data_IF_807426220213
#
_entry.id   IF_807426220213
#
_cell.length_a   1.000
_cell.length_b   1.000
_cell.length_c   1.000
_cell.angle_alpha   90.00
_cell.angle_beta   90.00
_cell.angle_gamma   90.00
#
_symmetry.space_group_name_H-M   'P 1'
#
loop_
_entity.id
_entity.type
_entity.pdbx_description
1 polymer ?
#
# COMPACT_ATOMS: atom_id res chain seq x y z
N UNK A 1 73.35 -44.24 -4.41
CA UNK A 1 71.88 -43.90 -4.95
C UNK A 1 72.09 -42.73 -5.71
N UNK A 2 71.08 -43.13 -6.95
CA UNK A 2 71.14 -42.62 -8.39
C UNK A 2 70.31 -41.06 -8.73
N UNK A 3 70.97 -40.30 -9.31
CA UNK A 3 70.40 -39.19 -9.71
C UNK A 3 69.43 -38.71 -10.53
N UNK A 4 69.02 -39.57 -11.24
CA UNK A 4 68.17 -39.40 -11.91
C UNK A 4 66.67 -40.25 -11.54
N UNK A 5 66.73 -40.84 -10.16
CA UNK A 5 65.37 -40.99 -9.13
C UNK A 5 64.84 -39.36 -8.98
N UNK A 6 65.45 -38.53 -8.19
CA UNK A 6 65.31 -37.52 -8.05
C UNK A 6 64.73 -36.61 -8.80
N UNK A 7 65.46 -36.44 -9.85
CA UNK A 7 65.06 -35.33 -10.87
C UNK A 7 63.44 -35.39 -11.76
N UNK A 8 63.24 -36.99 -11.59
CA UNK A 8 61.61 -37.32 -11.94
C UNK A 8 60.86 -37.18 -10.88
N UNK A 9 60.41 -37.61 -9.48
CA UNK A 9 59.85 -36.94 -8.69
C UNK A 9 59.60 -35.12 -8.47
N UNK A 10 60.96 -34.57 -8.83
CA UNK A 10 60.50 -32.85 -8.68
C UNK A 10 59.51 -32.71 -10.14
N UNK A 11 60.32 -33.41 -11.36
CA UNK A 11 58.90 -32.81 -12.11
C UNK A 11 57.58 -33.34 -11.85
N UNK A 12 57.11 -34.81 -11.21
CA UNK A 12 55.97 -35.08 -10.72
C UNK A 12 55.00 -34.07 -9.82
N UNK A 13 55.88 -33.35 -8.83
CA UNK A 13 55.82 -32.23 -7.81
C UNK A 13 55.58 -31.22 -8.55
N UNK A 14 55.74 -30.56 -9.29
CA UNK A 14 55.36 -29.60 -10.33
C UNK A 14 54.46 -29.46 -11.13
N UNK A 15 53.83 -30.53 -11.72
CA UNK A 15 52.95 -31.31 -12.60
C UNK A 15 51.75 -31.45 -11.46
N UNK A 16 51.89 -31.71 -10.39
CA UNK A 16 50.97 -31.59 -9.39
C UNK A 16 50.42 -30.55 -8.49
N UNK A 17 50.96 -29.65 -8.42
CA UNK A 17 51.42 -28.20 -7.85
C UNK A 17 50.39 -27.22 -9.10
N UNK A 18 51.07 -27.34 -10.37
CA UNK A 18 50.37 -26.85 -11.74
C UNK A 18 48.53 -27.78 -11.61
N UNK A 19 48.64 -28.61 -11.75
CA UNK A 19 47.35 -28.97 -11.91
C UNK A 19 46.49 -28.60 -10.48
N UNK A 20 46.51 -28.55 -9.23
CA UNK A 20 46.22 -28.13 -7.77
C UNK A 20 45.59 -26.59 -8.30
N UNK A 21 46.38 -25.33 -8.70
CA UNK A 21 46.17 -24.21 -9.12
C UNK A 21 45.31 -23.92 -10.18
N UNK A 22 45.08 -25.06 -11.20
CA UNK A 22 44.14 -24.48 -12.00
C UNK A 22 42.75 -25.00 -11.54
N UNK A 23 43.01 -26.20 -10.96
CA UNK A 23 41.20 -26.29 -9.83
C UNK A 23 41.09 -25.81 -8.90
N UNK A 24 42.04 -24.88 -8.48
CA UNK A 24 41.90 -23.86 -7.14
C UNK A 24 41.25 -22.34 -8.15
N UNK A 25 41.83 -22.29 -9.28
CA UNK A 25 41.42 -21.11 -9.70
C UNK A 25 39.93 -21.10 -10.49
N UNK A 26 39.84 -22.25 -10.82
CA UNK A 26 38.52 -22.87 -11.40
C UNK A 26 37.24 -22.62 -10.51
N UNK A 27 37.26 -23.51 -9.13
CA UNK A 27 36.48 -23.40 -7.99
C UNK A 27 36.38 -21.91 -7.62
N UNK A 28 37.22 -21.26 -7.35
CA UNK A 28 36.78 -19.36 -7.11
C UNK A 28 36.02 -18.72 -8.20
N UNK A 29 36.26 -19.48 -9.56
CA UNK A 29 35.78 -18.50 -10.31
C UNK A 29 34.08 -19.38 -10.73
N UNK A 30 33.86 -20.30 -10.30
CA UNK A 30 32.84 -20.96 -10.16
C UNK A 30 31.66 -20.32 -9.25
N UNK A 31 32.56 -20.01 -7.63
CA UNK A 31 32.09 -19.30 -6.72
C UNK A 31 31.51 -17.88 -6.63
N UNK A 32 32.75 -17.54 -7.57
CA UNK A 32 32.23 -15.60 -7.65
C UNK A 32 31.37 -15.81 -8.90
N UNK A 33 30.87 -16.70 -10.08
CA UNK A 33 29.83 -16.51 -10.75
C UNK A 33 28.38 -16.72 -9.82
N UNK A 34 28.66 -17.96 -8.99
CA UNK A 34 27.07 -17.71 -8.20
C UNK A 34 27.42 -16.92 -6.95
N UNK A 35 27.86 -16.33 -6.44
CA UNK A 35 27.79 -15.22 -5.48
C UNK A 35 27.60 -14.05 -6.55
N UNK A 36 27.47 -13.50 -7.48
CA UNK A 36 26.96 -12.96 -8.48
C UNK A 36 26.12 -13.05 -8.90
N UNK A 37 25.24 -14.17 -9.38
CA UNK A 37 24.04 -14.81 -9.95
C UNK A 37 22.77 -14.03 -8.76
N UNK A 38 23.52 -14.99 -7.70
CA UNK A 38 23.05 -14.60 -6.03
C UNK A 38 22.22 -13.10 -6.12
N UNK A 39 23.32 -12.51 -5.96
CA UNK A 39 23.08 -11.10 -5.49
C UNK A 39 22.05 -10.39 -6.62
N UNK A 40 22.41 -10.43 -7.98
CA UNK A 40 21.16 -10.25 -9.03
C UNK A 40 19.91 -10.45 -8.76
N UNK A 41 19.77 -12.21 -8.55
CA UNK A 41 18.51 -12.85 -8.26
C UNK A 41 18.00 -11.62 -6.42
N UNK A 42 18.57 -10.99 -6.00
CA UNK A 42 18.14 -10.39 -5.01
C UNK A 42 17.94 -9.00 -4.89
N UNK A 43 18.77 -8.51 -5.59
CA UNK A 43 18.30 -7.14 -6.36
C UNK A 43 17.16 -6.70 -7.18
N UNK A 44 16.54 -7.90 -8.34
CA UNK A 44 15.55 -7.82 -8.90
C UNK A 44 14.33 -8.24 -7.85
N UNK A 45 14.42 -9.05 -7.39
CA UNK A 45 13.24 -9.15 -6.43
C UNK A 45 13.23 -8.36 -5.33
N UNK A 46 14.06 -7.22 -4.63
CA UNK A 46 13.63 -5.88 -3.67
C UNK A 46 13.59 -5.00 -5.12
N UNK A 47 13.82 -5.08 -6.58
CA UNK A 47 12.94 -3.73 -7.11
C UNK A 47 11.62 -3.94 -7.08
N UNK A 48 11.56 -5.20 -7.76
CA UNK A 48 10.06 -5.49 -7.78
C UNK A 48 8.93 -5.08 -7.11
N UNK A 49 9.33 -5.75 -5.43
CA UNK A 49 8.83 -5.58 -4.38
C UNK A 49 8.91 -4.14 -4.16
N UNK A 50 9.90 -3.38 -4.12
CA UNK A 50 9.68 -2.21 -3.70
C UNK A 50 8.97 -1.28 -4.66
N UNK A 51 9.06 -1.25 -6.43
CA UNK A 51 7.92 -0.74 -6.95
C UNK A 51 6.32 -1.29 -7.08
N UNK A 52 6.10 -2.67 -6.21
CA UNK A 52 4.82 -2.95 -6.29
C UNK A 52 4.59 -2.28 -5.06
N UNK A 53 5.01 -2.04 -3.92
CA UNK A 53 4.94 -1.27 -2.55
C UNK A 53 4.50 0.28 -2.95
N UNK A 54 5.85 0.86 -4.07
CA UNK A 54 5.08 2.08 -4.26
C UNK A 54 4.01 2.38 -4.89
N UNK A 55 3.63 1.72 -6.05
CA UNK A 55 2.18 1.66 -7.09
C UNK A 55 1.36 1.29 -6.34
N UNK A 56 1.27 0.43 -5.34
CA UNK A 56 0.29 0.20 -4.48
C UNK A 56 -0.24 0.96 -3.04
N UNK A 57 0.89 1.91 -2.60
CA UNK A 57 0.96 3.04 -1.93
C UNK A 57 -0.38 4.13 -2.38
N UNK A 58 1.12 4.54 -4.02
CA UNK A 58 0.07 5.32 -5.01
C UNK A 58 -1.40 5.26 -4.63
N UNK A 59 -1.60 4.41 -5.21
CA UNK A 59 -3.50 3.47 -5.26
C UNK A 59 -4.13 4.13 -4.23
N UNK A 60 -3.60 3.39 -3.43
CA UNK A 60 -4.34 3.72 -1.79
C UNK A 60 -4.41 5.06 -1.49
N UNK A 61 -3.18 6.23 -1.76
CA UNK A 61 -3.36 7.62 -1.30
C UNK A 61 -4.17 8.41 -2.27
N UNK A 62 -4.39 7.63 -3.81
CA UNK A 62 -5.54 8.61 -4.99
C UNK A 62 -6.97 8.36 -4.24
N UNK A 63 -6.90 7.20 -3.83
CA UNK A 63 -8.16 6.45 -3.36
C UNK A 63 -8.47 7.26 -1.57
N UNK A 64 -7.91 7.79 -0.99
CA UNK A 64 -7.70 8.32 0.10
C UNK A 64 -8.28 9.81 -0.03
N UNK A 65 -7.52 10.50 -1.17
CA UNK A 65 -7.72 11.74 -1.87
C UNK A 65 -9.36 12.27 -2.10
N UNK A 66 -9.60 10.98 -2.86
CA UNK A 66 -10.90 10.96 -3.55
C UNK A 66 -11.78 10.87 -2.27
N UNK A 67 -11.87 10.67 -1.24
CA UNK A 67 -12.64 10.16 0.11
C UNK A 67 -12.40 11.43 0.44
N UNK A 68 -11.73 11.97 0.79
CA UNK A 68 -11.41 13.34 1.75
C UNK A 68 -11.83 14.57 0.85
N UNK A 69 -11.93 14.91 -0.57
CA UNK A 69 -12.91 15.03 -1.45
C UNK A 69 -14.21 15.15 -1.34
N UNK A 70 -14.63 13.68 -1.19
CA UNK A 70 -16.01 13.75 -0.65
C UNK A 70 -16.48 13.98 0.32
N UNK A 71 -15.78 13.62 1.04
CA UNK A 71 -16.21 14.47 2.48
C UNK A 71 -16.32 15.79 2.83
N UNK A 72 -15.45 16.91 2.02
CA UNK A 72 -15.30 17.62 1.94
C UNK A 72 -16.58 18.18 1.37
N UNK A 73 -16.69 17.67 0.14
CA UNK A 73 -18.53 18.17 -0.30
C UNK A 73 -20.02 17.76 0.45
N UNK A 74 -19.68 16.63 1.49
CA UNK A 74 -20.72 16.13 2.40
C UNK A 74 -20.50 17.31 3.47
N UNK A 75 -19.57 17.50 3.85
CA UNK A 75 -19.27 18.96 5.10
C UNK A 75 -20.09 20.15 4.58
N UNK A 76 -19.70 20.72 3.46
CA UNK A 76 -21.00 22.04 3.08
C UNK A 76 -22.28 21.56 2.89
N UNK A 77 -22.52 20.10 2.35
CA UNK A 77 -24.56 19.72 2.40
C UNK A 77 -24.56 19.12 3.44
N UNK A 78 -25.94 20.57 3.76
CA UNK A 78 -26.57 20.35 4.86
C UNK A 78 -28.09 19.77 4.60
N UNK A 79 -28.21 19.16 3.71
CA UNK A 79 -29.27 18.26 3.57
C UNK A 79 -29.21 17.00 3.53
N UNK A 80 -27.89 16.58 3.66
CA UNK A 80 -27.15 15.19 3.67
C UNK A 80 -28.21 14.28 4.83
N UNK A 81 -28.59 12.85 4.86
CA UNK A 81 -29.82 12.06 5.35
C UNK A 81 -31.15 12.75 6.21
N UNK A 82 -31.32 13.89 5.61
CA UNK A 82 -32.37 14.63 6.26
C UNK A 82 -33.94 13.80 5.74
N UNK A 83 -34.53 13.71 5.78
CA UNK A 83 -35.65 13.40 4.59
C UNK A 83 -36.36 14.15 3.21
N UNK A 84 -35.95 12.88 2.45
CA UNK A 84 -35.86 13.88 1.10
C UNK A 84 -34.46 14.56 0.33
N UNK A 85 -33.38 14.46 0.92
CA UNK A 85 -31.99 14.98 1.10
C UNK A 85 -31.29 14.49 0.48
N UNK A 86 -29.89 15.02 -0.22
CA UNK A 86 -28.83 14.19 -0.23
C UNK A 86 -28.78 12.54 0.35
N UNK A 87 -29.09 11.45 -0.35
CA UNK A 87 -28.56 10.34 0.21
C UNK A 87 -27.15 9.71 -0.26
N UNK A 88 -26.15 10.35 -1.68
CA UNK A 88 -24.96 9.66 -1.39
C UNK A 88 -24.62 10.89 -2.49
N UNK A 89 -22.93 11.03 -2.01
CA UNK A 89 -22.25 12.24 -3.10
C UNK A 89 -21.18 11.22 -3.38
N UNK A 90 -20.88 11.21 -4.76
CA UNK A 90 -19.78 10.79 -5.86
C UNK A 90 -18.80 12.07 -6.00
N UNK A 91 -17.07 11.85 -5.35
CA UNK A 91 -16.31 12.50 -6.36
C UNK A 91 -14.98 11.42 -7.02
N UNK A 92 -14.73 12.39 -8.32
CA UNK A 92 -13.22 12.10 -8.70
C UNK A 92 -12.17 12.71 -8.12
N UNK A 93 -11.19 11.97 -8.25
CA UNK A 93 -9.97 12.29 -8.59
C UNK A 93 -9.30 11.70 -8.97
N UNK A 94 -8.49 12.26 -10.39
CA UNK A 94 -7.79 11.36 -11.37
C UNK A 94 -8.53 10.47 -11.85
N UNK A 95 -7.48 9.25 -11.41
CA UNK A 95 -8.30 8.05 -11.78
C UNK A 95 -8.86 7.02 -10.51
N UNK A 96 -9.08 7.57 -9.78
CA UNK A 96 -9.66 7.40 -8.03
C UNK A 96 -11.38 8.24 -8.00
N UNK A 97 -12.15 7.27 -7.90
CA UNK A 97 -13.47 7.91 -7.36
C UNK A 97 -13.64 7.13 -6.32
N UNK A 98 -14.69 8.16 -5.69
CA UNK A 98 -14.85 8.23 -4.22
C UNK A 98 -16.63 7.85 -3.63
N UNK A 99 -17.28 7.34 -3.43
CA UNK A 99 -18.54 7.26 -3.12
C UNK A 99 -19.23 7.54 -1.46
N UNK A 100 -19.53 8.18 -1.51
CA UNK A 100 -19.84 8.28 0.26
C UNK A 100 -21.48 8.34 0.13
N UNK A 101 -22.47 7.64 1.01
CA UNK A 101 -23.30 7.64 1.58
C UNK A 101 -23.92 7.50 3.31
N UNK A 102 -24.87 8.23 3.57
CA UNK A 102 -25.14 8.65 4.81
C UNK A 102 -25.83 7.49 5.24
N UNK A 103 -25.62 6.70 6.50
CA UNK A 103 -25.50 5.75 6.93
C UNK A 103 -26.76 5.93 7.81
N UNK A 104 -28.49 4.90 7.24
CA UNK A 104 -29.26 5.12 7.57
C UNK A 104 -30.13 5.14 8.93
N UNK A 105 -30.60 5.66 9.27
CA UNK A 105 -30.96 6.93 10.86
C UNK A 105 -29.96 7.45 11.56
N UNK A 106 -28.53 7.42 11.14
CA UNK A 106 -27.62 8.99 11.26
C UNK A 106 -28.65 10.08 10.93
N UNK A 107 -28.35 11.45 11.42
CA UNK A 107 -28.40 12.64 11.38
C UNK A 107 -30.11 12.65 11.99
N UNK A 108 -30.74 11.96 12.46
CA UNK A 108 -32.33 12.57 12.66
C UNK A 108 -32.62 12.92 13.25
N UNK A 109 -34.02 14.02 13.21
CA UNK A 109 -34.04 14.64 14.07
C UNK A 109 -34.17 14.63 15.65
N UNK A 110 -32.92 15.14 16.88
CA UNK A 110 -32.88 14.45 17.94
C UNK A 110 -34.62 14.34 18.68
N UNK A 111 -34.70 13.41 19.42
CA UNK A 111 -36.50 12.88 19.91
C UNK A 111 -36.83 13.56 21.10
N UNK A 112 -35.64 14.62 21.65
CA UNK A 112 -36.20 15.65 22.70
C UNK A 112 -36.78 17.03 22.49
N UNK A 113 -36.73 17.50 21.51
CA UNK A 113 -37.81 18.53 20.94
C UNK A 113 -36.87 20.20 20.99
N UNK A 114 -35.56 19.58 21.09
CA UNK A 114 -34.43 20.70 21.41
C UNK A 114 -33.94 21.39 19.67
N UNK A 115 -35.15 21.34 18.72
CA UNK A 115 -34.46 21.49 17.35
C UNK A 115 -33.41 21.19 16.85
N UNK A 116 -32.23 20.46 17.49
CA UNK A 116 -30.99 19.43 17.41
C UNK A 116 -31.36 18.54 16.55
N UNK A 117 -30.04 17.95 15.69
CA UNK A 117 -30.30 16.79 14.80
C UNK A 117 -28.96 15.81 15.55
N UNK A 118 -28.94 14.67 15.36
CA UNK A 118 -28.34 13.65 16.02
C UNK A 118 -26.65 13.93 14.89
N UNK A 119 -25.86 12.89 15.51
CA UNK A 119 -24.84 13.37 14.87
C UNK A 119 -24.98 12.29 13.53
N UNK A 120 -24.35 12.65 12.30
CA UNK A 120 -24.43 11.95 11.12
C UNK A 120 -23.10 10.72 10.66
N UNK A 121 -23.49 10.05 10.63
CA UNK A 121 -22.54 9.08 10.40
C UNK A 121 -22.52 8.31 8.28
N UNK A 122 -21.60 8.59 7.99
CA UNK A 122 -21.36 8.10 6.35
C UNK A 122 -20.80 7.32 5.95
N UNK A 123 -21.24 6.30 5.06
CA UNK A 123 -19.97 5.01 4.93
C UNK A 123 -19.52 6.14 3.47
N UNK A 124 -18.06 5.99 3.57
CA UNK A 124 -17.04 6.08 2.32
C UNK A 124 -16.59 5.23 1.40
N UNK A 125 -16.71 4.63 0.42
CA UNK A 125 -15.30 3.71 -0.47
C UNK A 125 -15.23 4.34 -1.36
N UNK A 126 -13.90 4.38 -1.24
CA UNK A 126 -12.76 4.62 -2.54
C UNK A 126 -12.13 3.58 -3.15
N UNK A 127 -12.14 3.77 -4.61
CA UNK A 127 -11.95 2.88 -5.84
C UNK A 127 -10.66 3.71 -6.51
N UNK A 128 -9.98 2.76 -7.03
CA UNK A 128 -9.20 3.27 -8.12
C UNK A 128 -9.24 2.63 -9.48
N UNK A 129 -9.66 2.99 -10.61
CA UNK A 129 -9.66 2.22 -11.80
C UNK A 129 -11.13 1.82 -11.62
N UNK A 130 -11.90 1.94 -11.00
CA UNK A 130 -12.99 0.39 -10.90
C UNK A 130 -12.71 -0.74 -9.67
N UNK A 131 -11.78 -0.22 -9.07
CA UNK A 131 -11.66 -1.51 -7.76
C UNK A 131 -11.78 -0.83 -6.61
N UNK A 132 -12.45 -1.57 -5.94
CA UNK A 132 -12.43 -0.48 -4.60
C UNK A 132 -11.11 -0.77 -3.46
N UNK A 133 -10.84 -0.01 -3.26
CA UNK A 133 -9.57 0.04 -2.87
C UNK A 133 -9.05 0.35 -0.94
N UNK A 134 -10.31 1.35 -0.50
CA UNK A 134 -10.45 1.95 1.01
C UNK A 134 -11.91 1.88 1.04
N UNK A 135 -12.76 1.38 2.09
CA UNK A 135 -13.96 2.04 2.85
C UNK A 135 -13.84 2.73 4.18
N UNK A 136 -14.17 3.84 4.51
CA UNK A 136 -14.15 4.21 6.02
C UNK A 136 -15.56 4.89 5.92
N UNK A 137 -15.46 4.91 7.09
CA UNK A 137 -16.94 5.08 8.06
C UNK A 137 -16.47 6.41 8.91
N UNK A 138 -16.79 7.62 8.86
CA UNK A 138 -16.94 9.12 9.21
C UNK A 138 -18.26 9.55 9.98
N UNK A 139 -17.90 9.68 10.86
CA UNK A 139 -19.09 10.75 11.87
C UNK A 139 -18.80 12.09 11.65
N UNK A 140 -20.03 12.99 11.07
CA UNK A 140 -19.74 14.37 11.30
C UNK A 140 -20.40 14.41 12.56
N UNK A 141 -19.94 15.51 13.12
CA UNK A 141 -20.24 15.95 14.54
C UNK A 141 -20.78 17.37 14.40
N UNK A 142 -21.99 17.42 15.01
CA UNK A 142 -22.49 19.12 15.04
C UNK A 142 -22.49 18.92 16.62
N UNK A 143 -21.38 20.23 16.50
CA UNK A 143 -20.84 21.00 17.86
C UNK A 143 -22.36 21.82 18.57
N UNK A 144 -22.83 22.51 18.05
CA UNK A 144 -23.65 23.53 18.12
C UNK A 144 -25.34 22.95 17.78
N UNK A 145 -25.80 21.97 17.05
CA UNK A 145 -27.01 21.55 16.68
C UNK A 145 -27.20 22.42 15.50
N UNK A 146 -26.41 23.50 14.84
CA UNK A 146 -26.53 24.16 13.86
C UNK A 146 -26.31 23.83 12.27
N UNK A 147 -25.20 23.42 12.23
CA UNK A 147 -24.64 23.11 11.14
C UNK A 147 -23.60 21.59 11.11
N UNK A 148 -24.00 20.77 10.38
CA UNK A 148 -23.37 19.25 10.32
C UNK A 148 -22.02 19.24 9.93
N UNK A 149 -21.11 18.59 10.76
CA UNK A 149 -19.59 18.81 9.93
C UNK A 149 -18.79 19.13 10.94
N UNK A 150 -19.23 20.13 11.58
CA UNK A 150 -18.02 21.18 12.05
C UNK A 150 -16.82 20.39 12.57
N UNK A 151 -17.08 19.37 12.74
CA UNK A 151 -15.94 17.98 12.95
C UNK A 151 -16.25 16.91 12.15
N UNK A 152 -15.18 16.21 11.71
CA UNK A 152 -15.50 15.00 11.23
C UNK A 152 -14.25 14.17 12.19
N UNK A 153 -14.88 13.08 12.42
CA UNK A 153 -14.56 11.90 13.26
C UNK A 153 -14.23 10.31 12.20
N UNK A 154 -12.86 10.10 12.04
CA UNK A 154 -12.80 8.92 11.63
C UNK A 154 -13.50 7.48 12.32
N UNK A 155 -14.17 6.81 12.16
CA UNK A 155 -14.91 6.12 12.82
C UNK A 155 -14.26 4.60 12.54
N UNK A 156 -13.73 3.95 11.51
CA UNK A 156 -13.31 2.84 10.87
C UNK A 156 -12.94 3.29 9.55
N UNK A 157 -11.43 2.42 9.47
CA UNK A 157 -11.32 2.33 8.11
C UNK A 157 -10.77 0.86 7.97
N UNK A 158 -11.09 0.60 6.72
CA UNK A 158 -10.78 -1.07 5.99
C UNK A 158 -9.35 -0.58 4.69
N UNK A 159 -8.62 -0.94 4.39
CA UNK A 159 -8.13 -1.05 3.26
C UNK A 159 -8.16 -2.63 2.74
N UNK A 160 -8.90 -2.72 1.16
CA UNK A 160 -9.15 -3.84 0.38
C UNK A 160 -7.61 -4.01 -0.23
N UNK A 161 -7.50 -5.11 -0.01
CA UNK A 161 -6.41 -5.92 -0.35
C UNK A 161 -6.74 -6.51 -1.79
#
# INVERSE_FOLDING_TARGET
MNPMCAFRSRVQEDRSQRGSSLIMAMAIMVIGMLTVVALMGYTTVSLRSASAYTTSTERLQAASDAVDVAITKLRDDRTLGSIGGTESVDAAYGDAAATCAAVAGSGAPNPGGDGGFLDRTVSCTGSYLGKDLLWTKVQLIDLNGDQPGAVAQELERRVGS
#
